data_IF_829645394051
#
_entry.id   IF_829645394051
#
_cell.length_a   1.000
_cell.length_b   1.000
_cell.length_c   1.000
_cell.angle_alpha   90.00
_cell.angle_beta   90.00
_cell.angle_gamma   90.00
#
_symmetry.space_group_name_H-M   'P 1'
#
loop_
_entity.id
_entity.type
_entity.pdbx_description
1 polymer ?
#
# COMPACT_ATOMS: atom_id res chain seq x y z
N UNK A 1 -14.20 20.35 -30.23
CA UNK A 1 -14.80 20.32 -29.25
C UNK A 1 -15.35 19.17 -27.95
N UNK A 2 -14.22 18.22 -27.62
CA UNK A 2 -14.28 17.22 -26.85
C UNK A 2 -15.51 17.15 -26.29
N UNK A 3 -16.61 16.19 -26.97
CA UNK A 3 -17.89 16.03 -26.84
C UNK A 3 -18.13 15.37 -25.56
N UNK A 4 -18.73 15.92 -24.01
CA UNK A 4 -18.56 15.58 -22.88
C UNK A 4 -20.48 15.65 -22.74
N UNK A 5 -20.92 13.81 -22.74
CA UNK A 5 -22.03 13.56 -22.55
C UNK A 5 -22.75 13.78 -20.82
N UNK A 6 -24.13 14.51 -20.41
CA UNK A 6 -24.30 14.10 -19.24
C UNK A 6 -25.65 13.52 -19.46
N UNK A 7 -25.94 12.65 -18.50
CA UNK A 7 -27.06 11.55 -18.24
C UNK A 7 -27.45 11.64 -16.92
N UNK A 8 -29.35 12.62 -17.54
CA UNK A 8 -30.02 13.13 -16.15
C UNK A 8 -30.30 11.79 -15.21
N UNK A 9 -30.47 10.69 -15.70
CA UNK A 9 -30.74 9.74 -14.78
C UNK A 9 -29.94 8.55 -13.57
N UNK A 10 -28.75 8.67 -14.35
CA UNK A 10 -27.27 8.07 -13.86
C UNK A 10 -26.72 9.21 -13.20
N UNK A 11 -26.98 10.54 -13.71
CA UNK A 11 -25.63 11.67 -13.17
C UNK A 11 -24.41 11.34 -13.40
N UNK A 12 -23.98 11.05 -14.30
CA UNK A 12 -22.85 10.45 -14.91
C UNK A 12 -22.26 11.32 -16.20
N UNK A 13 -21.16 11.62 -16.31
CA UNK A 13 -20.33 12.22 -17.24
C UNK A 13 -19.29 11.24 -18.13
N UNK A 14 -20.18 11.68 -19.71
CA UNK A 14 -19.76 10.19 -19.96
C UNK A 14 -19.19 11.08 -21.81
N UNK A 15 -17.74 10.14 -22.13
CA UNK A 15 -17.12 10.69 -23.65
C UNK A 15 -18.11 10.33 -24.84
N UNK A 16 -18.49 11.02 -25.37
CA UNK A 16 -19.47 11.17 -26.47
C UNK A 16 -18.67 10.07 -27.51
N UNK A 17 -18.90 9.09 -27.58
CA UNK A 17 -18.87 8.25 -29.20
C UNK A 17 -18.20 8.23 -30.07
N UNK A 18 -18.44 9.46 -30.58
CA UNK A 18 -18.29 9.76 -32.07
C UNK A 18 -16.38 10.53 -31.74
N UNK A 19 -15.83 10.64 -30.86
CA UNK A 19 -14.60 11.28 -30.51
C UNK A 19 -13.76 10.00 -31.04
N UNK A 20 -13.34 10.34 -31.94
CA UNK A 20 -12.53 9.01 -32.88
C UNK A 20 -10.98 8.58 -31.86
N UNK A 21 -10.50 9.61 -31.18
CA UNK A 21 -9.68 9.37 -29.81
C UNK A 21 -9.78 10.10 -28.70
N UNK A 22 -10.30 9.71 -27.53
CA UNK A 22 -10.63 10.47 -26.37
C UNK A 22 -9.50 10.35 -25.68
N UNK A 23 -8.30 11.85 -25.02
CA UNK A 23 -7.43 11.57 -24.45
C UNK A 23 -7.59 10.48 -23.31
N UNK A 24 -6.66 9.78 -22.82
CA UNK A 24 -6.59 8.95 -21.41
C UNK A 24 -6.75 9.64 -20.02
N UNK A 25 -6.01 10.80 -20.19
CA UNK A 25 -5.90 12.15 -19.17
C UNK A 25 -7.93 12.40 -19.17
N UNK A 26 -8.41 12.21 -20.29
CA UNK A 26 -10.01 13.45 -19.99
C UNK A 26 -10.70 11.92 -19.13
N UNK A 27 -10.20 10.48 -19.98
CA UNK A 27 -11.40 9.96 -19.49
C UNK A 27 -11.38 9.64 -17.50
N UNK A 28 -9.75 9.46 -17.28
CA UNK A 28 -9.14 9.64 -16.24
C UNK A 28 -10.07 10.47 -15.16
N UNK A 29 -10.52 11.51 -15.41
CA UNK A 29 -10.81 13.09 -15.04
C UNK A 29 -12.57 13.09 -14.72
N UNK A 30 -12.64 11.94 -16.16
CA UNK A 30 -14.62 12.31 -15.49
C UNK A 30 -14.50 11.22 -14.94
N UNK A 31 -13.80 9.47 -14.83
CA UNK A 31 -14.12 8.71 -14.06
C UNK A 31 -13.81 9.22 -12.36
N UNK A 32 -12.79 9.88 -12.10
CA UNK A 32 -12.87 10.73 -10.97
C UNK A 32 -14.26 11.52 -10.45
N UNK A 33 -14.68 12.45 -11.65
CA UNK A 33 -15.74 13.32 -10.88
C UNK A 33 -16.74 12.20 -10.80
N UNK A 34 -16.67 11.65 -11.23
CA UNK A 34 -18.51 10.25 -11.54
C UNK A 34 -18.27 9.77 -10.30
N UNK A 35 -16.79 9.45 -9.70
CA UNK A 35 -16.86 8.96 -8.46
C UNK A 35 -17.72 10.16 -7.13
N UNK A 36 -16.87 11.54 -7.45
CA UNK A 36 -17.17 12.25 -6.12
C UNK A 36 -18.73 12.83 -6.23
N UNK A 37 -19.38 13.09 -7.69
CA UNK A 37 -20.75 13.45 -7.54
C UNK A 37 -21.13 12.21 -7.41
N UNK A 38 -20.61 10.99 -7.09
CA UNK A 38 -22.04 9.72 -6.60
C UNK A 38 -21.69 10.27 -4.80
N UNK A 39 -20.55 10.11 -4.59
CA UNK A 39 -20.14 9.90 -3.25
C UNK A 39 -21.22 11.06 -2.70
N UNK A 40 -21.02 12.12 -3.35
CA UNK A 40 -22.05 13.70 -2.97
C UNK A 40 -23.55 13.44 -2.60
N UNK A 41 -23.61 13.02 -4.00
CA UNK A 41 -25.20 12.25 -3.95
C UNK A 41 -25.63 11.34 -2.98
N UNK A 42 -24.93 10.57 -2.54
CA UNK A 42 -25.17 9.48 -1.80
C UNK A 42 -24.70 10.35 -0.12
N UNK A 43 -23.80 10.92 0.20
CA UNK A 43 -23.99 11.64 1.32
C UNK A 43 -25.20 12.68 1.89
N UNK A 44 -26.00 12.77 0.54
CA UNK A 44 -27.23 14.01 0.56
C UNK A 44 -27.23 15.51 1.16
N UNK A 45 -25.54 16.14 1.00
CA UNK A 45 -25.43 16.99 1.24
C UNK A 45 -24.43 17.63 0.12
N UNK A 46 -25.19 18.97 -0.26
CA UNK A 46 -24.37 19.63 -1.30
C UNK A 46 -22.57 20.16 -0.91
N UNK A 47 -22.16 20.25 0.16
CA UNK A 47 -21.00 20.41 0.90
C UNK A 47 -20.94 19.36 2.31
N UNK A 48 -19.51 17.90 1.37
CA UNK A 48 -19.44 17.37 2.19
C UNK A 48 -18.72 17.75 3.50
N UNK A 49 -18.87 17.56 4.97
CA UNK A 49 -18.27 17.43 6.48
C UNK A 49 -16.98 17.92 6.27
N UNK A 50 -16.66 18.62 7.02
CA UNK A 50 -15.17 18.98 7.15
C UNK A 50 -14.37 17.60 7.56
N UNK A 51 -12.88 17.18 6.65
CA UNK A 51 -12.29 15.89 7.08
C UNK A 51 -11.68 15.59 8.54
N UNK A 52 -12.39 15.53 9.61
CA UNK A 52 -11.70 15.68 10.82
C UNK A 52 -11.50 14.14 11.51
N UNK A 53 -10.81 13.84 12.51
CA UNK A 53 -11.48 12.49 13.20
C UNK A 53 -12.57 11.98 13.68
N UNK A 54 -13.28 13.03 14.27
CA UNK A 54 -14.37 13.16 14.60
C UNK A 54 -15.65 12.63 13.13
N UNK A 55 -15.45 13.00 12.48
CA UNK A 55 -15.94 12.97 10.91
C UNK A 55 -15.74 11.37 10.29
N UNK A 56 -14.30 10.44 10.67
CA UNK A 56 -14.09 9.48 10.28
C UNK A 56 -14.91 8.28 10.20
N UNK A 57 -15.15 7.84 9.38
CA UNK A 57 -16.48 6.46 9.22
C UNK A 57 -15.68 5.46 10.49
N UNK A 58 -16.31 5.99 11.59
CA UNK A 58 -15.71 4.80 12.67
C UNK A 58 -16.25 3.36 12.94
N UNK A 59 -17.35 3.29 11.80
CA UNK A 59 -17.86 1.47 11.72
C UNK A 59 -16.83 0.89 11.11
N UNK A 60 -16.53 1.88 9.37
CA UNK A 60 -15.61 0.86 8.44
C UNK A 60 -14.24 0.80 9.25
N UNK A 61 -13.79 1.51 9.89
CA UNK A 61 -12.87 1.09 11.38
C UNK A 61 -12.88 0.17 12.01
N UNK A 62 -14.31 0.33 12.44
CA UNK A 62 -14.50 -1.25 13.45
C UNK A 62 -14.05 -2.63 12.48
N UNK A 63 -14.45 -2.64 11.29
CA UNK A 63 -14.62 -3.75 10.67
C UNK A 63 -13.19 -4.03 10.03
N UNK A 64 -12.62 -3.09 9.26
CA UNK A 64 -11.28 -2.95 9.49
C UNK A 64 -10.39 -3.66 10.09
N UNK A 65 -10.20 -3.14 11.51
CA UNK A 65 -9.92 -3.81 12.43
C UNK A 65 -9.95 -5.07 13.00
N UNK A 66 -11.02 -5.38 13.30
CA UNK A 66 -11.58 -7.55 12.95
C UNK A 66 -10.57 -7.94 12.07
N UNK A 67 -11.01 -7.48 10.52
CA UNK A 67 -10.13 -8.01 9.12
C UNK A 67 -8.58 -8.59 10.40
N UNK A 68 -8.31 -6.88 10.38
CA UNK A 68 -6.57 -6.61 11.04
C UNK A 68 -5.94 -7.91 11.31
N UNK A 69 -7.17 -7.96 12.75
CA UNK A 69 -6.86 -8.36 14.32
C UNK A 69 -6.57 -10.35 13.65
N UNK A 70 -7.61 -10.68 12.44
CA UNK A 70 -7.73 -12.02 12.28
C UNK A 70 -6.54 -12.53 11.31
N UNK A 71 -6.05 -11.45 10.55
CA UNK A 71 -4.96 -11.36 9.87
C UNK A 71 -3.81 -11.59 10.62
N UNK A 72 -3.79 -11.15 11.74
CA UNK A 72 -2.55 -11.23 12.72
C UNK A 72 -2.33 -12.38 13.51
N UNK A 73 -4.26 -12.94 13.58
CA UNK A 73 -4.13 -13.93 14.30
C UNK A 73 -3.92 -15.10 13.66
N UNK A 74 -4.13 -15.78 11.92
CA UNK A 74 -3.79 -16.01 11.07
C UNK A 74 -2.18 -16.27 11.06
N UNK A 75 -1.76 -15.34 10.80
CA UNK A 75 -0.11 -14.65 10.94
C UNK A 75 0.61 -15.75 12.31
N UNK A 76 -0.20 -15.61 13.50
CA UNK A 76 0.46 -16.13 14.43
C UNK A 76 0.17 -17.81 14.80
N UNK A 77 -0.67 -18.74 14.36
CA UNK A 77 -1.24 -19.88 14.05
C UNK A 77 0.28 -20.12 12.60
N UNK A 78 0.78 -19.34 12.05
CA UNK A 78 1.80 -19.86 10.93
C UNK A 78 1.10 -20.07 9.53
N UNK A 79 -0.47 -19.91 9.51
CA UNK A 79 -1.45 -19.77 8.02
C UNK A 79 -0.94 -18.56 7.89
N UNK A 80 -0.18 -18.64 6.69
CA UNK A 80 0.68 -17.19 6.08
C UNK A 80 -0.38 -16.86 4.91
N UNK A 81 -0.52 -17.78 3.80
CA UNK A 81 -0.99 -17.55 3.39
C UNK A 81 -2.66 -17.25 3.53
N UNK A 82 -3.44 -17.83 4.57
CA UNK A 82 -4.84 -17.08 5.35
C UNK A 82 -4.60 -15.81 5.49
N UNK A 83 -3.02 -15.37 6.01
CA UNK A 83 -3.22 -14.15 6.38
C UNK A 83 -2.63 -12.98 5.30
N UNK A 84 -2.10 -13.46 4.67
CA UNK A 84 -2.18 -12.66 3.38
C UNK A 84 -3.32 -12.30 2.82
N UNK A 85 -4.33 -13.49 2.76
CA UNK A 85 -5.54 -12.90 2.31
C UNK A 85 -6.74 -12.35 3.19
N UNK A 86 -6.30 -12.32 4.63
CA UNK A 86 -7.40 -11.54 5.20
C UNK A 86 -6.47 -10.04 4.76
N UNK A 87 -5.55 -9.65 5.20
CA UNK A 87 -5.10 -8.24 4.71
C UNK A 87 -4.87 -7.46 3.38
N UNK A 88 -5.23 -8.70 2.68
CA UNK A 88 -5.51 -7.85 1.09
C UNK A 88 -6.82 -7.46 1.05
N UNK A 89 -8.42 -8.23 1.83
CA UNK A 89 -9.23 -7.88 1.63
C UNK A 89 -9.23 -6.76 2.66
N UNK A 90 -8.84 -6.38 3.89
CA UNK A 90 -8.55 -5.29 4.48
C UNK A 90 -8.45 -4.06 3.68
N UNK A 91 -7.09 -4.29 2.80
CA UNK A 91 -6.59 -3.06 1.67
C UNK A 91 -7.81 -3.31 0.76
N UNK A 92 -8.39 -4.01 0.42
CA UNK A 92 -9.82 -3.81 -0.57
C UNK A 92 -10.57 -3.03 -0.07
N UNK A 93 -11.07 -3.08 1.40
CA UNK A 93 -11.67 -2.34 2.45
C UNK A 93 -11.64 -0.93 2.69
N UNK A 94 -10.46 -0.77 2.65
CA UNK A 94 -9.37 0.37 3.33
C UNK A 94 -9.44 1.35 1.54
N UNK A 95 -9.48 0.81 0.30
CA UNK A 95 -9.55 1.44 -0.81
C UNK A 95 -11.14 1.92 -0.88
N UNK A 96 -11.94 1.26 -0.73
CA UNK A 96 -13.37 1.63 -1.01
C UNK A 96 -14.32 2.36 -0.04
N UNK A 97 -13.31 3.22 1.04
CA UNK A 97 -13.93 4.41 1.68
C UNK A 97 -13.58 5.71 1.02
N UNK A 98 -14.41 6.31 1.58
CA UNK A 98 -15.22 7.91 0.65
C UNK A 98 -13.78 8.46 0.84
N UNK A 99 -13.95 9.12 -0.46
CA UNK A 99 -12.52 10.03 -0.65
C UNK A 99 -12.76 11.41 -0.50
N UNK A 100 -13.55 11.32 0.62
CA UNK A 100 -13.30 12.76 1.02
C UNK A 100 -13.64 12.46 2.41
N UNK A 101 -13.17 11.69 3.27
CA UNK A 101 -12.93 11.48 4.23
C UNK A 101 -11.12 11.80 5.03
N UNK A 102 -11.06 11.68 6.09
CA UNK A 102 -9.21 12.00 6.59
C UNK A 102 -8.75 11.28 5.67
N UNK A 103 -7.67 11.98 4.95
CA UNK A 103 -6.57 11.00 4.43
C UNK A 103 -5.40 10.47 5.58
N UNK A 104 -5.54 11.18 6.69
CA UNK A 104 -4.52 10.53 7.31
C UNK A 104 -4.57 9.53 8.15
N UNK A 105 -6.51 8.70 8.77
CA UNK A 105 -6.73 7.92 9.11
C UNK A 105 -6.70 6.65 8.27
N UNK A 106 -6.84 7.15 6.90
CA UNK A 106 -6.63 5.89 5.88
C UNK A 106 -5.08 5.38 5.93
N UNK A 107 -4.24 6.36 5.63
CA UNK A 107 -3.16 6.46 5.08
C UNK A 107 -2.35 5.21 6.90
N UNK A 108 -3.06 5.39 7.67
CA UNK A 108 -2.27 4.95 9.01
C UNK A 108 -2.99 3.27 9.04
N UNK A 109 -4.68 3.30 8.88
CA UNK A 109 -4.95 2.02 8.62
C UNK A 109 -3.76 1.03 7.70
N UNK A 110 -4.31 1.58 6.15
CA UNK A 110 -3.41 0.87 5.20
C UNK A 110 -1.67 0.79 5.40
N UNK A 111 -1.31 2.02 6.13
CA UNK A 111 0.43 1.22 6.42
C UNK A 111 0.48 0.11 7.36
N UNK A 112 -0.64 0.08 8.27
CA UNK A 112 -0.37 -1.25 8.86
C UNK A 112 -0.74 -2.42 8.31
N UNK A 113 -1.86 -2.91 7.32
CA UNK A 113 -2.28 -3.58 6.58
C UNK A 113 -0.78 -4.26 5.32
N UNK A 114 -0.46 -3.09 5.24
CA UNK A 114 0.96 -2.90 4.08
C UNK A 114 1.99 -3.63 4.68
N UNK A 115 2.25 -3.68 5.69
CA UNK A 115 3.35 -3.60 6.75
C UNK A 115 3.51 -5.56 7.05
N UNK A 116 2.35 -5.60 7.41
CA UNK A 116 1.61 -7.22 8.04
C UNK A 116 1.74 -8.11 6.78
N UNK A 117 1.09 -7.53 5.99
CA UNK A 117 1.09 -8.36 4.53
C UNK A 117 2.69 -8.31 4.03
N UNK A 118 3.48 -7.59 4.09
CA UNK A 118 4.62 -7.52 3.57
C UNK A 118 5.10 -8.60 4.53
N UNK A 119 5.07 -8.55 5.76
CA UNK A 119 5.56 -9.86 6.58
C UNK A 119 5.42 -11.38 6.28
N UNK A 120 3.66 -11.66 6.10
CA UNK A 120 3.03 -12.73 5.71
C UNK A 120 3.74 -12.82 4.12
N UNK A 121 4.17 -12.19 3.65
CA UNK A 121 4.99 -12.79 2.17
C UNK A 121 6.27 -12.86 1.93
N UNK A 122 7.28 -12.22 2.54
CA UNK A 122 8.27 -12.78 2.86
C UNK A 122 8.61 -13.94 3.83
N UNK A 123 7.34 -14.41 4.67
CA UNK A 123 6.95 -15.73 4.98
C UNK A 123 6.64 -17.05 4.06
N UNK A 124 5.95 -16.78 3.38
CA UNK A 124 5.40 -17.02 2.38
C UNK A 124 6.48 -17.15 0.76
N UNK A 125 7.79 -16.61 0.89
CA UNK A 125 8.69 -16.24 -0.16
C UNK A 125 8.12 -15.52 -1.45
N UNK A 126 7.07 -14.76 -1.60
CA UNK A 126 6.68 -13.65 -1.96
C UNK A 126 7.38 -13.00 -2.30
N UNK A 127 9.13 -12.43 -2.97
CA UNK A 127 9.39 -11.35 -2.75
C UNK A 127 9.26 -10.76 -3.15
N UNK A 128 8.48 -10.56 -4.20
CA UNK A 128 8.51 -9.35 -5.68
C UNK A 128 6.93 -8.43 -4.82
N UNK A 129 6.12 -9.40 -3.90
CA UNK A 129 4.78 -8.92 -3.78
C UNK A 129 4.83 -8.02 -2.39
N UNK A 130 5.92 -8.93 -1.53
CA UNK A 130 6.90 -7.86 -0.29
C UNK A 130 7.42 -6.61 -0.69
N UNK A 131 8.39 -6.73 -2.34
CA UNK A 131 8.76 -5.54 -2.18
C UNK A 131 7.86 -4.57 -2.57
N UNK A 132 7.11 -4.95 -3.47
CA UNK A 132 5.78 -3.45 -3.68
C UNK A 132 5.15 -3.23 -2.84
N UNK A 133 4.64 -4.09 -1.70
CA UNK A 133 4.00 -3.39 -0.22
C UNK A 133 5.19 -2.62 0.62
N UNK A 134 6.70 -2.81 0.72
CA UNK A 134 7.21 -2.05 1.59
C UNK A 134 7.77 -0.84 0.36
N UNK A 135 7.97 -1.49 -0.82
CA UNK A 135 8.57 0.21 -1.35
C UNK A 135 6.60 1.41 -1.55
N UNK A 136 6.01 0.98 -1.08
CA UNK A 136 4.81 2.02 -1.25
C UNK A 136 4.55 2.44 0.10
N UNK A 137 5.38 1.62 1.47
CA UNK A 137 5.18 2.33 2.55
C UNK A 137 6.46 3.44 2.55
N UNK A 138 7.55 3.36 1.59
CA UNK A 138 8.50 4.22 1.70
C UNK A 138 7.91 5.35 0.56
N UNK A 139 7.54 4.73 0.12
CA UNK A 139 6.84 6.28 -0.93
C UNK A 139 5.90 7.09 -0.21
N UNK A 140 4.99 6.15 0.59
CA UNK A 140 4.43 7.29 1.84
C UNK A 140 4.78 7.95 3.15
N UNK A 141 6.45 7.96 2.81
CA UNK A 141 6.72 8.34 3.70
C UNK A 141 7.45 7.87 5.04
N UNK A 142 6.96 6.34 5.07
CA UNK A 142 6.63 5.59 6.54
C UNK A 142 8.29 5.28 6.60
N UNK A 143 8.74 5.95 6.94
CA UNK A 143 10.57 5.71 6.85
C UNK A 143 10.60 5.46 8.17
N UNK A 144 11.04 4.23 8.36
CA UNK A 144 11.66 3.19 9.72
C UNK A 144 12.30 2.19 9.59
N UNK A 145 13.86 1.87 10.24
CA UNK A 145 14.52 0.68 10.29
C UNK A 145 14.01 -0.39 9.98
N UNK A 146 12.63 -1.02 10.85
CA UNK A 146 11.98 -2.31 10.05
C UNK A 146 11.78 -2.14 8.93
N UNK A 147 10.67 -0.48 8.05
CA UNK A 147 10.32 -0.87 6.44
C UNK A 147 11.84 -0.95 5.91
N UNK A 148 13.20 -0.45 6.11
CA UNK A 148 14.15 -1.04 5.34
C UNK A 148 14.93 -2.31 5.25
N UNK A 149 14.81 -2.81 6.33
CA UNK A 149 14.78 -3.93 6.64
C UNK A 149 13.87 -5.15 5.48
N UNK A 150 12.62 -5.00 5.65
CA UNK A 150 11.40 -5.37 4.42
C UNK A 150 12.22 -5.45 3.37
N UNK A 151 12.43 -4.04 2.64
CA UNK A 151 12.93 -3.78 1.76
C UNK A 151 14.00 -4.36 1.41
N UNK A 152 15.02 -4.28 1.75
CA UNK A 152 16.37 -5.02 2.08
C UNK A 152 16.01 -6.75 2.31
N UNK A 153 15.41 -7.32 2.65
CA UNK A 153 15.24 -8.55 2.64
C UNK A 153 14.44 -8.91 1.55
N UNK A 154 13.34 -8.23 1.05
CA UNK A 154 13.05 -8.54 -0.61
C UNK A 154 13.82 -8.31 -1.22
N UNK A 155 14.85 -7.45 -1.57
CA UNK A 155 15.59 -7.51 -2.77
C UNK A 155 16.56 -8.21 -2.57
N UNK A 156 17.29 -7.90 -1.34
CA UNK A 156 17.99 -10.01 -1.39
C UNK A 156 17.90 -11.22 -1.83
N UNK A 157 16.41 -11.48 -1.20
CA UNK A 157 16.09 -12.44 -1.84
C UNK A 157 15.39 -12.77 -3.31
N UNK A 158 15.41 -11.34 -4.09
CA UNK A 158 15.31 -11.38 -5.35
C UNK A 158 16.79 -10.96 -6.22
N UNK A 159 17.69 -11.38 -5.45
CA UNK A 159 19.38 -11.13 -5.67
C UNK A 159 19.87 -9.72 -5.98
N UNK A 160 19.37 -9.10 -5.67
CA UNK A 160 19.19 -7.29 -5.81
C UNK A 160 19.96 -6.90 -4.94
N UNK A 161 21.09 -7.52 -4.40
CA UNK A 161 22.25 -7.47 -3.61
C UNK A 161 22.79 -6.12 -3.14
N UNK A 162 22.87 -5.32 -4.05
CA UNK A 162 23.67 -4.36 -4.31
C UNK A 162 22.38 -3.07 -3.20
N UNK A 163 21.28 -3.40 -3.75
CA UNK A 163 19.70 -2.59 -3.25
C UNK A 163 19.54 -2.78 -1.83
N UNK A 164 19.63 -4.85 -1.55
CA UNK A 164 19.32 -4.76 -0.52
C UNK A 164 20.50 -4.01 0.79
N UNK A 165 21.82 -4.33 0.23
CA UNK A 165 23.17 -3.11 0.92
C UNK A 165 22.32 -2.11 1.24
N UNK A 166 22.17 -1.45 0.75
CA UNK A 166 21.63 0.05 -0.08
C UNK A 166 20.36 0.14 1.29
N UNK A 167 20.05 -0.53 1.01
CA UNK A 167 18.90 -0.68 2.47
C UNK A 167 18.54 -1.29 3.59
N UNK A 168 19.55 -2.16 3.87
CA UNK A 168 19.90 -2.23 4.95
C UNK A 168 21.25 -1.05 5.95
N UNK A 169 21.87 -0.60 5.10
CA UNK A 169 22.57 0.70 5.55
C UNK A 169 21.85 1.47 6.12
N UNK A 170 20.69 1.82 4.96
CA UNK A 170 19.84 3.53 5.15
C UNK A 170 18.75 3.00 6.21
N UNK A 171 18.45 1.90 6.85
CA UNK A 171 17.87 1.29 7.82
C UNK A 171 18.91 1.33 9.04
N UNK A 172 19.65 1.08 9.19
CA UNK A 172 21.13 1.68 10.40
C UNK A 172 21.01 2.94 10.63
N UNK A 173 20.98 3.95 9.36
CA UNK A 173 21.05 5.07 9.31
C UNK A 173 19.62 5.79 10.30
N UNK A 174 18.73 4.99 10.86
CA UNK A 174 17.62 5.29 11.80
C UNK A 174 17.91 4.84 13.18
N UNK A 175 18.74 3.43 13.26
CA UNK A 175 18.78 2.65 14.45
C UNK A 175 19.97 1.66 14.55
N UNK A 176 21.01 2.55 14.55
CA UNK A 176 22.88 2.10 14.63
C UNK A 176 22.40 0.63 14.91
N UNK A 177 21.99 0.34 15.83
CA UNK A 177 22.04 -0.74 16.63
C UNK A 177 20.97 -1.73 16.27
N UNK A 178 20.29 -1.78 15.63
CA UNK A 178 19.38 -2.69 15.08
C UNK A 178 19.74 -4.26 14.63
N UNK A 179 19.32 -4.82 15.67
CA UNK A 179 20.17 -6.27 15.57
C UNK A 179 20.52 -6.94 14.23
N UNK A 180 19.03 -7.33 13.94
CA UNK A 180 18.74 -7.61 12.71
C UNK A 180 19.08 -7.17 11.33
N UNK A 181 19.27 -5.93 11.49
CA UNK A 181 19.69 -5.15 10.03
C UNK A 181 21.20 -5.28 10.02
N UNK A 182 21.82 -5.24 11.34
CA UNK A 182 23.22 -5.94 11.33
C UNK A 182 23.78 -7.07 10.82
N UNK A 183 23.09 -7.94 10.92
CA UNK A 183 22.96 -9.42 10.92
C UNK A 183 22.43 -9.53 9.58
N UNK A 184 21.76 -9.13 9.13
CA UNK A 184 21.29 -9.40 7.43
C UNK A 184 22.50 -8.90 6.15
N UNK A 185 22.90 -7.12 7.30
CA UNK A 185 23.98 -6.66 6.24
C UNK A 185 25.07 -7.44 6.23
N UNK A 186 25.34 -8.06 7.33
CA UNK A 186 26.89 -8.92 6.87
C UNK A 186 26.47 -9.69 6.20
N UNK A 187 25.27 -10.78 5.82
CA UNK A 187 24.96 -12.21 5.32
C UNK A 187 25.32 -11.69 4.18
N UNK A 188 24.76 -10.10 3.64
CA UNK A 188 24.69 -9.55 2.28
C UNK A 188 25.82 -8.95 1.91
N UNK A 189 26.72 -8.05 2.24
CA UNK A 189 28.55 -8.10 2.35
C UNK A 189 29.15 -9.53 1.45
N UNK A 190 28.97 -10.77 2.33
CA UNK A 190 29.51 -12.32 2.33
C UNK A 190 28.64 -12.58 1.04
N UNK A 191 27.65 -12.30 0.53
CA UNK A 191 27.25 -12.73 -0.66
C UNK A 191 27.82 -11.99 -2.22
N UNK A 192 27.66 -10.75 -1.56
CA UNK A 192 28.55 -9.67 -2.93
C UNK A 192 30.07 -9.99 -3.02
N UNK A 193 30.59 -10.57 -2.11
CA UNK A 193 32.05 -10.98 -2.16
C UNK A 193 32.19 -12.69 -2.87
N UNK A 194 31.05 -13.28 -2.52
CA UNK A 194 30.85 -14.82 -3.59
C UNK A 194 30.78 -13.98 -4.98
N UNK A 195 29.83 -13.60 -5.41
CA UNK A 195 29.27 -12.99 -6.33
C UNK A 195 30.44 -12.29 -7.86
N UNK A 196 31.66 -11.61 -6.92
CA UNK A 196 32.76 -10.48 -7.53
C UNK A 196 33.76 -11.62 -7.53
N UNK A 197 33.84 -12.55 -6.98
CA UNK A 197 35.18 -13.86 -6.71
C UNK A 197 35.71 -13.66 -5.75
N UNK A 198 35.67 -12.67 -4.88
CA UNK A 198 36.87 -12.09 -4.12
C UNK A 198 36.72 -13.21 -2.97
N UNK A 199 36.57 -14.29 -2.76
CA UNK A 199 36.84 -15.53 -1.86
C UNK A 199 37.72 -16.13 -1.94
N UNK A 200 38.69 -15.86 -0.81
CA UNK A 200 40.13 -16.25 -0.34
C UNK A 200 40.22 -17.58 0.06
#
# INVERSE_FOLDING_TARGET
MEGILYDSKSKKLTLDPEVAKPSPALKLELDQLNTITQELINQGSDVPPVPTPENFNKDLSKMIKKLYDGGVQSFKMGKFEDSVRQFSVGIEMIYRRPKLESFAGTIQELSKFLMSRCDAYLKTKQYLQAYNDVDLLLNMQMNAPDNFLRRGVANYFLGNYELARADYQRGLAFDENHPRLQHELTICLDKILEENGDYL
#
